data_IF_770454598754
#
_entry.id   IF_770454598754
#
_cell.length_a   1.000
_cell.length_b   1.000
_cell.length_c   1.000
_cell.angle_alpha   90.00
_cell.angle_beta   90.00
_cell.angle_gamma   90.00
#
_symmetry.space_group_name_H-M   'P 1'
#
loop_
_entity.id
_entity.type
_entity.pdbx_description
1 polymer ?
#
# COMPACT_ATOMS: atom_id res chain seq x y z
N UNK A 1 50.82 -49.25 14.56
CA UNK A 1 50.43 -48.53 13.40
C UNK A 1 48.81 -48.10 13.38
N UNK A 2 48.04 -48.52 14.73
CA UNK A 2 46.74 -48.42 14.75
C UNK A 2 46.23 -47.49 15.20
N UNK A 3 46.59 -46.09 15.61
CA UNK A 3 45.81 -45.29 16.47
C UNK A 3 45.77 -44.19 15.73
N UNK A 4 46.13 -43.83 14.53
CA UNK A 4 46.04 -42.29 13.63
C UNK A 4 44.68 -42.74 13.01
N UNK A 5 44.01 -43.68 12.71
CA UNK A 5 42.78 -44.24 12.34
C UNK A 5 41.52 -43.72 12.71
N UNK A 6 41.61 -44.05 14.38
CA UNK A 6 40.17 -43.96 14.88
C UNK A 6 40.13 -42.11 15.33
N UNK A 7 41.13 -41.43 15.16
CA UNK A 7 41.08 -40.07 15.27
C UNK A 7 40.73 -39.17 14.15
N UNK A 8 40.98 -39.88 12.96
CA UNK A 8 40.33 -39.53 12.05
C UNK A 8 38.69 -39.54 11.67
N UNK A 9 38.28 -40.70 11.95
CA UNK A 9 36.89 -40.89 12.13
C UNK A 9 35.95 -40.45 13.36
N UNK A 10 36.75 -40.15 14.27
CA UNK A 10 36.22 -38.90 15.43
C UNK A 10 35.95 -37.31 15.14
N UNK A 11 36.86 -37.04 14.09
CA UNK A 11 36.91 -35.69 13.90
C UNK A 11 35.93 -35.69 12.80
N UNK A 12 35.86 -36.39 11.86
CA UNK A 12 34.69 -36.61 10.58
C UNK A 12 33.38 -36.52 11.08
N UNK A 13 32.90 -37.69 12.63
CA UNK A 13 32.04 -37.31 13.11
C UNK A 13 31.16 -36.48 13.53
N UNK A 14 32.38 -35.60 15.09
CA UNK A 14 31.72 -34.32 15.47
C UNK A 14 31.62 -33.24 14.15
N UNK A 15 32.39 -32.71 13.41
CA UNK A 15 32.06 -31.91 12.29
C UNK A 15 31.00 -31.81 11.73
N UNK A 16 30.11 -32.97 10.97
CA UNK A 16 29.25 -33.62 10.45
C UNK A 16 27.74 -32.79 11.71
N UNK A 17 27.97 -33.48 12.43
CA UNK A 17 27.06 -32.98 13.99
C UNK A 17 26.88 -31.53 14.12
N UNK A 18 28.10 -30.90 13.95
CA UNK A 18 27.90 -29.66 14.06
C UNK A 18 27.02 -28.84 13.32
N UNK A 19 27.34 -29.58 11.78
CA UNK A 19 26.32 -28.40 10.91
C UNK A 19 25.06 -28.91 10.85
N UNK A 20 24.87 -30.68 10.87
CA UNK A 20 23.67 -30.50 11.10
C UNK A 20 22.83 -29.70 12.27
N UNK A 21 23.54 -29.82 13.48
CA UNK A 21 23.23 -29.04 14.58
C UNK A 21 22.64 -27.37 13.76
N UNK A 22 23.88 -26.65 13.34
CA UNK A 22 23.68 -25.27 13.02
C UNK A 22 22.36 -25.25 12.21
N UNK A 23 22.27 -26.31 10.85
CA UNK A 23 21.05 -26.26 9.97
C UNK A 23 19.61 -26.39 10.86
N UNK A 24 19.78 -27.44 11.59
CA UNK A 24 18.83 -27.27 12.57
C UNK A 24 18.45 -26.00 13.80
N UNK A 25 19.30 -25.85 13.81
CA UNK A 25 19.09 -24.47 14.87
C UNK A 25 18.62 -23.01 13.80
N UNK A 26 19.26 -23.17 12.40
CA UNK A 26 18.48 -21.85 11.27
C UNK A 26 17.11 -22.16 11.13
N UNK A 27 16.97 -23.50 10.95
CA UNK A 27 15.59 -24.09 10.17
C UNK A 27 14.46 -23.57 11.24
N UNK A 28 14.87 -23.60 12.36
CA UNK A 28 13.94 -23.73 14.14
C UNK A 28 13.51 -22.20 13.76
N UNK A 29 14.96 -21.05 14.03
CA UNK A 29 15.11 -19.11 14.39
C UNK A 29 14.22 -19.01 12.73
N UNK A 30 14.14 -20.01 11.95
CA UNK A 30 13.47 -19.14 10.73
C UNK A 30 11.95 -19.32 10.47
N UNK A 31 11.85 -20.86 11.45
CA UNK A 31 10.33 -21.21 11.48
C UNK A 31 9.25 -20.43 12.28
N UNK A 32 10.49 -20.05 13.68
CA UNK A 32 10.15 -18.95 14.64
C UNK A 32 9.93 -17.85 14.31
N UNK A 33 10.32 -17.42 13.37
CA UNK A 33 10.31 -15.94 12.97
C UNK A 33 8.67 -15.68 11.52
N UNK A 34 8.80 -16.84 10.64
CA UNK A 34 7.71 -16.63 9.64
C UNK A 34 6.96 -17.42 10.88
N UNK A 35 6.90 -17.95 11.25
CA UNK A 35 5.32 -18.09 12.27
C UNK A 35 4.64 -17.08 12.95
N UNK A 36 5.45 -15.90 13.45
CA UNK A 36 5.20 -14.88 14.61
C UNK A 36 4.67 -14.02 13.68
N UNK A 37 5.12 -13.60 12.55
CA UNK A 37 5.00 -13.26 11.33
C UNK A 37 3.62 -13.09 10.86
N UNK A 38 3.16 -14.53 10.51
CA UNK A 38 2.14 -15.22 10.09
C UNK A 38 0.73 -14.88 11.10
N UNK A 39 1.29 -14.99 12.18
CA UNK A 39 -0.25 -14.60 13.13
C UNK A 39 -0.06 -12.94 13.27
N UNK A 40 0.44 -12.34 13.19
CA UNK A 40 0.40 -10.77 12.94
C UNK A 40 -0.11 -10.44 11.74
N UNK A 41 -0.23 -11.02 10.82
CA UNK A 41 -1.24 -11.32 9.22
C UNK A 41 -2.59 -11.94 9.51
N UNK A 42 -2.76 -12.44 10.42
CA UNK A 42 -4.23 -13.30 10.59
C UNK A 42 -4.77 -12.06 11.44
N UNK A 43 -3.92 -11.43 12.10
CA UNK A 43 -4.53 -10.84 12.97
C UNK A 43 -5.23 -9.49 12.11
N UNK A 44 -4.24 -9.04 11.35
CA UNK A 44 -4.42 -8.01 10.07
C UNK A 44 -5.99 -8.16 9.00
N UNK A 45 -5.96 -9.66 8.88
CA UNK A 45 -7.20 -10.49 7.80
C UNK A 45 -8.44 -10.36 8.65
N UNK A 46 -8.24 -10.63 9.93
CA UNK A 46 -9.25 -10.59 11.09
C UNK A 46 -9.76 -9.20 11.86
N UNK A 47 -9.17 -7.66 11.22
CA UNK A 47 -9.54 -6.76 11.24
C UNK A 47 -10.27 -5.71 10.07
N UNK A 48 -9.61 -6.44 8.79
CA UNK A 48 -10.17 -6.15 7.70
C UNK A 48 -10.98 -7.17 7.38
N UNK A 49 -11.42 -7.96 7.92
CA UNK A 49 -12.63 -8.56 8.14
C UNK A 49 -14.28 -8.17 9.09
N UNK A 50 -13.67 -7.59 10.14
CA UNK A 50 -14.65 -7.37 10.83
C UNK A 50 -14.62 -5.65 10.29
N UNK A 51 -13.67 -4.94 9.45
CA UNK A 51 -14.50 -3.74 8.91
C UNK A 51 -14.96 -4.35 7.52
N UNK A 52 -14.81 -5.27 6.93
CA UNK A 52 -16.04 -5.72 5.75
C UNK A 52 -17.21 -5.99 6.27
N UNK A 53 -17.38 -6.89 7.11
CA UNK A 53 -18.42 -7.54 8.02
C UNK A 53 -19.48 -6.22 8.25
N UNK A 54 -18.79 -4.73 8.91
CA UNK A 54 -19.70 -4.36 9.48
C UNK A 54 -19.74 -3.35 8.00
N UNK A 55 -19.20 -2.98 7.76
CA UNK A 55 -19.72 -1.57 6.74
C UNK A 55 -20.00 -2.46 5.10
N UNK A 56 -19.33 -3.50 4.50
CA UNK A 56 -19.47 -4.27 3.06
C UNK A 56 -18.21 -3.77 2.67
N UNK A 57 -17.78 -4.40 1.37
CA UNK A 57 -16.98 -4.70 1.09
C UNK A 57 -16.49 -3.12 0.23
N UNK A 58 -15.35 -2.70 0.40
CA UNK A 58 -14.80 -1.22 -0.44
C UNK A 58 -15.43 -0.92 -1.40
N UNK A 59 -15.48 -1.90 -2.43
CA UNK A 59 -16.33 -1.91 -3.91
C UNK A 59 -17.78 -1.33 -3.98
N UNK A 60 -18.25 -1.88 -2.70
CA UNK A 60 -19.98 -1.93 -2.59
C UNK A 60 -19.97 -0.72 -1.33
N UNK A 61 -19.50 0.00 -1.49
CA UNK A 61 -19.43 1.64 -1.27
C UNK A 61 -20.34 2.39 -1.74
N UNK A 62 -21.68 3.33 -1.43
CA UNK A 62 -22.20 4.07 -2.30
C UNK A 62 -21.92 5.56 -1.89
N UNK A 63 -21.28 6.28 -2.67
CA UNK A 63 -21.14 7.56 -1.89
C UNK A 63 -22.94 8.41 -1.84
N UNK A 64 -23.20 9.35 -1.01
CA UNK A 64 -24.35 9.56 -0.96
C UNK A 64 -24.74 10.87 -2.54
N UNK A 65 -25.75 10.73 -2.83
CA UNK A 65 -26.45 10.93 -3.83
C UNK A 65 -26.07 12.62 -4.32
N UNK A 66 -26.11 13.39 -3.59
CA UNK A 66 -25.65 14.81 -3.20
C UNK A 66 -24.38 15.12 -3.68
N UNK A 67 -23.39 14.06 -3.73
CA UNK A 67 -21.87 14.36 -3.68
C UNK A 67 -21.05 15.05 -2.69
N UNK A 68 -22.22 15.47 -1.82
CA UNK A 68 -21.63 16.50 -0.22
C UNK A 68 -20.64 15.55 0.59
N UNK A 69 -19.50 15.85 1.18
CA UNK A 69 -19.20 14.94 2.22
C UNK A 69 -19.22 15.96 3.04
N UNK A 70 -20.22 15.28 4.79
CA UNK A 70 -20.26 15.82 5.40
C UNK A 70 -19.14 16.15 6.79
N UNK A 71 -19.47 17.31 7.51
CA UNK A 71 -18.06 17.83 7.74
C UNK A 71 -17.76 16.79 9.40
N UNK A 72 -18.76 15.52 9.39
CA UNK A 72 -18.55 14.54 10.52
C UNK A 72 -17.63 13.49 9.96
N UNK A 73 -17.96 13.28 8.69
CA UNK A 73 -17.15 12.34 7.81
C UNK A 73 -15.71 12.33 7.53
N UNK A 74 -15.31 13.86 7.19
CA UNK A 74 -14.08 14.48 7.20
C UNK A 74 -13.22 14.40 8.69
N UNK A 75 -14.08 14.62 9.57
CA UNK A 75 -13.41 14.61 11.02
C UNK A 75 -13.30 12.94 11.06
N UNK A 76 -14.00 11.99 10.78
CA UNK A 76 -13.77 10.76 10.83
C UNK A 76 -12.48 10.28 9.93
N UNK A 77 -12.50 11.03 9.08
CA UNK A 77 -11.30 10.37 7.91
C UNK A 77 -9.91 10.94 8.39
N UNK A 78 -10.00 12.28 8.92
CA UNK A 78 -8.58 12.54 9.86
C UNK A 78 -8.43 12.02 10.83
N UNK A 79 -9.62 11.41 11.76
CA UNK A 79 -8.91 10.79 13.19
C UNK A 79 -8.51 9.60 12.14
N UNK A 80 -8.74 8.86 11.45
CA UNK A 80 -8.12 7.97 11.04
C UNK A 80 -6.67 7.59 10.58
N UNK A 81 -6.53 9.31 9.77
CA UNK A 81 -5.15 9.91 9.79
C UNK A 81 -4.24 10.13 10.48
N UNK A 82 -4.55 10.57 11.85
CA UNK A 82 -3.87 11.11 12.79
C UNK A 82 -4.16 9.83 13.76
N UNK A 83 -4.36 8.64 13.65
CA UNK A 83 -4.20 7.44 14.65
C UNK A 83 -3.23 6.43 13.94
N UNK A 84 -3.10 6.47 12.20
CA UNK A 84 -2.12 6.17 11.50
C UNK A 84 -0.61 7.05 11.52
N UNK A 85 -0.37 8.04 11.38
CA UNK A 85 0.62 9.37 11.66
C UNK A 85 1.87 8.21 12.41
N UNK A 86 1.46 8.12 13.38
CA UNK A 86 2.71 7.34 14.58
C UNK A 86 3.23 6.27 13.63
N UNK A 87 2.66 5.28 13.10
CA UNK A 87 3.42 3.80 12.14
C UNK A 87 3.60 4.54 10.83
N UNK A 88 2.86 5.26 10.13
CA UNK A 88 3.60 6.28 8.78
C UNK A 88 4.68 6.63 9.09
N UNK A 89 4.94 7.23 10.35
CA UNK A 89 6.11 7.89 9.93
C UNK A 89 7.36 6.80 10.77
N UNK A 90 7.41 6.15 11.75
CA UNK A 90 8.50 4.57 11.69
C UNK A 90 8.57 4.23 10.36
N UNK A 91 7.04 3.49 9.22
CA UNK A 91 7.64 2.97 8.46
C UNK A 91 8.37 4.15 6.69
N UNK A 92 7.29 5.29 7.18
CA UNK A 92 8.73 6.22 5.87
C UNK A 92 10.24 6.20 6.28
N UNK A 93 10.47 6.48 7.55
CA UNK A 93 11.71 6.07 8.43
C UNK A 93 12.30 4.99 7.63
N UNK A 94 11.83 3.44 8.23
CA UNK A 94 12.28 2.60 7.50
C UNK A 94 12.26 2.20 5.96
N UNK A 95 11.25 2.27 5.08
CA UNK A 95 11.73 2.68 3.57
C UNK A 95 12.83 3.56 3.33
N UNK A 96 12.91 4.87 3.80
CA UNK A 96 14.29 5.94 3.32
C UNK A 96 15.49 5.10 3.72
N UNK A 97 15.41 4.77 4.82
CA UNK A 97 16.50 3.67 5.20
C UNK A 97 17.21 2.56 4.31
N UNK A 98 15.84 2.14 4.05
CA UNK A 98 16.22 1.17 2.63
C UNK A 98 17.04 1.72 1.40
N UNK A 99 15.75 2.69 0.98
CA UNK A 99 16.06 3.21 -0.27
C UNK A 99 17.56 4.16 -0.13
N UNK A 100 18.08 4.44 1.29
CA UNK A 100 19.38 4.92 1.10
C UNK A 100 20.68 3.52 1.30
N UNK A 101 20.13 2.53 1.53
CA UNK A 101 21.33 1.62 1.59
C UNK A 101 21.22 1.13 -0.61
N UNK A 102 20.12 0.92 -1.04
CA UNK A 102 20.24 0.97 -2.29
C UNK A 102 21.02 1.94 -2.96
N UNK A 103 21.00 2.96 -2.51
CA UNK A 103 21.52 3.81 -3.25
C UNK A 103 23.13 3.92 -3.06
N UNK A 104 23.30 4.00 -1.88
CA UNK A 104 24.99 3.12 -1.68
C UNK A 104 25.35 2.12 -2.12
N UNK A 105 24.53 1.05 -2.31
CA UNK A 105 25.27 -0.20 -3.10
C UNK A 105 25.53 0.00 -5.02
N UNK A 106 24.68 0.90 -5.22
CA UNK A 106 25.00 1.54 -6.80
C UNK A 106 26.17 2.17 -6.44
N UNK A 107 26.32 3.05 -6.07
CA UNK A 107 27.75 3.51 -6.06
C UNK A 107 29.04 3.17 -5.57
N UNK A 108 29.14 1.64 -5.33
CA UNK A 108 30.08 0.53 -5.58
C UNK A 108 30.60 0.73 -3.99
N UNK A 109 29.95 1.43 -3.04
CA UNK A 109 30.18 1.75 -1.70
C UNK A 109 30.18 0.47 -0.81
N UNK A 110 29.35 -0.44 -0.88
CA UNK A 110 28.85 -1.61 -0.43
C UNK A 110 29.32 -2.84 -1.13
N UNK A 111 29.66 -4.15 -0.85
CA UNK A 111 29.84 -5.14 -1.72
C UNK A 111 28.88 -6.06 -1.76
N UNK A 112 27.93 -6.95 -3.39
CA UNK A 112 26.63 -7.09 -3.38
C UNK A 112 26.41 -7.75 -2.60
N UNK A 113 26.63 -9.05 -2.00
CA UNK A 113 26.52 -10.05 -1.22
C UNK A 113 25.97 -9.66 0.48
N UNK A 114 26.57 -8.08 0.80
CA UNK A 114 26.32 -7.38 1.89
C UNK A 114 25.11 -6.84 1.53
N UNK A 115 24.74 -6.12 0.76
CA UNK A 115 23.96 -5.28 0.15
C UNK A 115 22.33 -6.52 -0.15
N UNK A 116 22.05 -7.10 -0.49
CA UNK A 116 21.50 -8.73 -0.45
C UNK A 116 20.87 -8.58 0.88
N UNK A 117 21.76 -9.24 1.86
CA UNK A 117 21.07 -9.38 3.21
C UNK A 117 21.28 -8.13 4.12
N UNK A 118 21.13 -7.17 3.90
CA UNK A 118 21.02 -5.92 4.70
C UNK A 118 19.55 -5.25 3.97
N UNK A 119 19.27 -5.52 2.54
CA UNK A 119 17.87 -5.00 1.96
C UNK A 119 17.10 -5.93 2.70
N UNK A 120 17.39 -7.65 2.42
CA UNK A 120 16.44 -8.29 2.98
C UNK A 120 16.20 -8.25 4.20
N UNK A 121 17.31 -7.86 5.22
CA UNK A 121 17.04 -7.78 6.67
C UNK A 121 16.00 -6.67 6.72
N UNK A 122 16.51 -5.49 6.01
CA UNK A 122 15.19 -4.74 6.36
C UNK A 122 14.13 -4.32 6.03
N UNK A 123 13.93 -4.83 4.63
CA UNK A 123 12.53 -5.17 4.50
C UNK A 123 11.65 -6.18 4.83
N UNK A 124 12.39 -7.21 5.79
CA UNK A 124 11.56 -7.96 6.96
C UNK A 124 11.34 -6.87 8.13
N UNK A 125 12.00 -5.61 8.16
CA UNK A 125 11.44 -5.00 9.51
C UNK A 125 9.89 -4.17 8.85
N UNK A 126 10.00 -4.14 7.66
CA UNK A 126 8.93 -3.32 7.09
C UNK A 126 7.82 -3.74 6.80
N UNK A 127 7.66 -5.23 6.87
CA UNK A 127 6.89 -6.16 7.07
C UNK A 127 5.92 -5.68 8.06
N UNK A 128 6.16 -6.10 9.59
CA UNK A 128 5.56 -6.00 11.11
C UNK A 128 5.10 -4.91 10.74
N UNK A 129 6.05 -3.51 10.28
CA UNK A 129 5.32 -2.14 10.50
C UNK A 129 4.42 -1.54 9.11
N UNK A 130 4.15 -2.39 8.07
CA UNK A 130 2.87 -2.41 6.86
C UNK A 130 1.61 -3.22 8.08
N UNK A 131 1.96 -3.85 8.58
CA UNK A 131 0.82 -4.92 9.32
C UNK A 131 0.01 -4.40 10.23
N UNK A 132 1.06 -3.50 10.89
CA UNK A 132 0.73 -2.62 12.38
C UNK A 132 -0.08 -1.28 11.50
N UNK A 133 -0.23 -0.79 10.57
CA UNK A 133 -0.44 0.02 9.99
C UNK A 133 -1.58 -0.54 9.52
N UNK A 134 -1.85 -1.53 8.88
CA UNK A 134 -2.93 -1.76 8.74
C UNK A 134 -4.14 -1.87 9.80
N UNK A 135 -3.57 -2.57 10.70
CA UNK A 135 -3.90 -3.08 12.21
C UNK A 135 -4.85 -1.55 12.75
N UNK A 136 -4.32 -0.74 12.55
CA UNK A 136 -4.20 0.52 13.79
C UNK A 136 -5.15 1.19 12.70
N UNK A 137 -4.88 1.18 10.82
CA UNK A 137 -5.78 2.05 10.41
C UNK A 137 -7.68 1.22 10.14
N UNK A 138 -7.62 0.13 10.49
CA UNK A 138 -8.89 -0.75 10.33
C UNK A 138 -9.46 -0.52 11.87
N UNK A 139 -8.75 -0.64 13.00
CA UNK A 139 -9.53 -0.18 14.03
C UNK A 139 -9.48 1.12 14.17
N UNK A 140 -8.67 2.09 13.72
CA UNK A 140 -9.24 3.56 13.42
C UNK A 140 -11.00 3.46 12.98
N UNK A 141 -10.88 2.86 11.75
CA UNK A 141 -12.14 2.68 10.94
C UNK A 141 -13.25 2.79 11.78
N UNK A 142 -13.31 1.41 12.23
CA UNK A 142 -14.33 0.72 13.31
C UNK A 142 -14.27 1.88 14.34
N UNK A 143 -13.88 2.38 15.03
CA UNK A 143 -14.48 3.57 15.87
C UNK A 143 -14.86 4.31 15.85
N UNK A 144 -14.37 5.03 14.39
CA UNK A 144 -14.88 6.69 13.96
C UNK A 144 -16.23 5.96 12.93
N UNK A 145 -17.00 4.61 12.77
CA UNK A 145 -17.80 4.33 12.56
C UNK A 145 -17.49 4.28 10.41
N UNK A 146 -16.29 3.79 10.05
CA UNK A 146 -16.22 4.26 9.03
C UNK A 146 -15.67 3.04 8.24
N UNK A 147 -16.23 2.76 6.72
CA UNK A 147 -15.96 1.17 5.83
C UNK A 147 -14.77 1.90 5.04
N UNK A 148 -14.25 0.97 4.87
CA UNK A 148 -12.68 1.16 3.69
C UNK A 148 -12.87 1.73 2.51
N UNK A 149 -14.17 1.49 2.18
CA UNK A 149 -14.91 1.97 0.78
C UNK A 149 -14.96 3.77 0.52
N UNK A 150 -15.53 4.58 2.21
CA UNK A 150 -15.73 5.37 1.93
C UNK A 150 -14.02 6.16 2.45
N UNK A 151 -13.28 5.76 3.03
CA UNK A 151 -12.23 5.45 3.57
C UNK A 151 -10.85 5.96 1.76
N UNK A 152 -11.16 5.17 1.41
CA UNK A 152 -10.33 5.05 -0.26
C UNK A 152 -11.73 6.05 -1.07
N UNK A 153 -13.00 6.20 -1.01
CA UNK A 153 -13.25 7.54 -1.36
C UNK A 153 -12.82 8.84 -1.01
N UNK A 154 -12.86 9.09 -0.08
CA UNK A 154 -12.23 10.40 0.92
C UNK A 154 -10.84 10.26 0.17
N UNK A 155 -9.48 9.57 0.62
CA UNK A 155 -8.68 9.81 0.34
C UNK A 155 -8.05 10.12 -1.19
N UNK A 156 -8.79 9.14 -2.47
CA UNK A 156 -8.75 9.48 -3.10
C UNK A 156 -8.77 10.98 -4.01
N UNK A 157 -10.30 11.65 -3.82
CA UNK A 157 -11.33 12.70 -4.02
C UNK A 157 -9.91 13.80 -3.43
N UNK A 158 -9.70 13.59 -2.32
CA UNK A 158 -8.68 14.45 -1.02
C UNK A 158 -7.56 14.22 -2.01
N UNK A 159 -6.49 13.44 -1.52
CA UNK A 159 -4.98 13.49 -2.67
C UNK A 159 -4.74 13.74 -4.11
N UNK A 160 -5.37 12.74 -4.57
CA UNK A 160 -5.22 12.88 -6.37
C UNK A 160 -5.90 13.66 -6.77
N UNK A 161 -7.42 13.97 -6.38
CA UNK A 161 -7.97 14.83 -7.56
C UNK A 161 -8.18 16.44 -6.86
N UNK A 162 -8.60 16.50 -5.80
CA UNK A 162 -8.10 17.78 -5.21
C UNK A 162 -6.74 18.90 -5.13
N UNK A 163 -6.15 17.75 -4.04
CA UNK A 163 -4.50 18.48 -3.87
C UNK A 163 -3.57 18.05 -5.01
N UNK A 164 -3.54 17.27 -5.74
CA UNK A 164 -3.31 16.41 -6.85
C UNK A 164 -1.98 16.09 -6.57
N UNK A 165 -1.63 15.18 -5.92
CA UNK A 165 -0.69 14.33 -4.74
C UNK A 165 -0.30 13.11 -6.39
N UNK A 166 0.74 12.98 -6.85
CA UNK A 166 0.96 11.40 -8.01
C UNK A 166 0.84 10.51 -6.93
N UNK A 167 -0.30 9.40 -7.99
CA UNK A 167 -0.64 8.05 -7.65
C UNK A 167 0.62 7.18 -7.21
N UNK A 168 1.69 7.60 -8.01
CA UNK A 168 2.88 7.13 -7.93
C UNK A 168 4.12 7.34 -6.75
N UNK A 169 3.41 7.90 -5.70
CA UNK A 169 4.87 8.61 -4.55
C UNK A 169 4.87 7.58 -3.94
N UNK A 170 5.58 7.02 -3.25
CA UNK A 170 6.27 6.10 -2.78
C UNK A 170 7.71 5.42 -2.97
N UNK A 171 8.53 4.77 -2.19
CA UNK A 171 10.04 3.96 -2.08
C UNK A 171 10.33 4.15 -3.85
N UNK A 172 11.78 4.27 -4.35
CA UNK A 172 12.29 3.82 -5.65
C UNK A 172 12.45 2.74 -6.00
N UNK A 173 11.95 1.77 -5.46
CA UNK A 173 11.87 0.52 -5.12
C UNK A 173 10.33 -0.25 -5.33
N UNK A 174 10.59 -1.76 -5.68
CA UNK A 174 9.38 -2.61 -5.34
C UNK A 174 9.13 -2.95 -3.66
N UNK A 175 7.59 -2.29 -3.01
CA UNK A 175 7.59 -3.08 -1.73
C UNK A 175 7.38 -4.95 -1.36
N UNK A 176 6.85 -5.00 -2.72
CA UNK A 176 6.30 -6.51 -2.91
C UNK A 176 6.80 -6.85 -4.47
N UNK A 177 7.26 -7.63 -4.77
CA UNK A 177 7.50 -8.35 -5.94
C UNK A 177 6.44 -9.64 -6.11
N UNK A 178 5.52 -9.38 -7.24
CA UNK A 178 4.66 -10.55 -7.61
C UNK A 178 5.69 -11.69 -8.19
N UNK A 179 6.67 -11.97 -7.63
CA UNK A 179 7.70 -13.44 -8.13
C UNK A 179 6.43 -14.54 -8.54
N UNK A 180 5.39 -14.42 -9.48
CA UNK A 180 4.59 -15.47 -9.68
C UNK A 180 5.14 -16.42 -10.73
N UNK A 181 6.46 -16.03 -11.37
CA UNK A 181 6.90 -16.68 -12.46
C UNK A 181 8.51 -17.32 -11.63
N UNK A 182 9.16 -16.55 -10.67
CA UNK A 182 10.58 -17.07 -10.20
C UNK A 182 11.11 -16.45 -10.94
N UNK A 183 11.32 -15.84 -11.78
CA UNK A 183 12.14 -15.57 -13.21
C UNK A 183 12.33 -14.04 -13.62
N UNK A 184 12.01 -13.25 -12.57
CA UNK A 184 12.31 -12.00 -12.31
C UNK A 184 14.03 -12.16 -11.65
N UNK A 185 14.91 -12.70 -12.65
CA UNK A 185 16.27 -12.66 -11.92
C UNK A 185 16.27 -10.88 -11.76
N UNK A 186 16.97 -10.54 -11.23
CA UNK A 186 17.66 -9.17 -11.29
C UNK A 186 18.66 -9.43 -12.48
N UNK A 187 18.62 -9.98 -13.44
CA UNK A 187 19.63 -9.69 -14.46
C UNK A 187 19.94 -8.33 -14.07
N UNK A 188 21.13 -8.26 -13.46
CA UNK A 188 22.34 -7.08 -13.76
C UNK A 188 23.06 -7.65 -14.88
N UNK A 189 21.94 -7.52 -16.11
CA UNK A 189 23.04 -7.51 -17.79
C UNK A 189 24.37 -6.47 -17.09
N UNK A 190 25.38 -6.91 -17.68
CA UNK A 190 26.31 -5.61 -17.04
C UNK A 190 25.96 -4.30 -18.54
N UNK A 191 25.10 -4.51 -19.06
CA UNK A 191 24.37 -4.09 -19.87
C UNK A 191 24.03 -2.68 -19.04
N UNK A 192 24.57 -1.19 -19.14
CA UNK A 192 24.81 0.20 -18.54
C UNK A 192 23.67 0.71 -18.78
N UNK A 193 22.33 -0.23 -18.40
CA UNK A 193 21.04 0.65 -18.31
C UNK A 193 21.08 1.43 -17.22
N UNK A 194 20.48 2.69 -17.89
CA UNK A 194 20.31 3.72 -16.78
C UNK A 194 19.84 3.58 -15.60
N UNK A 195 20.30 3.70 -14.43
CA UNK A 195 19.30 3.52 -13.14
C UNK A 195 18.21 4.43 -13.18
N UNK A 196 18.32 5.42 -13.51
CA UNK A 196 17.27 5.99 -14.00
C UNK A 196 15.94 5.79 -14.79
N UNK A 197 16.25 4.99 -15.55
CA UNK A 197 15.25 3.71 -16.33
C UNK A 197 14.58 2.77 -15.12
N UNK A 198 15.06 2.40 -14.22
CA UNK A 198 14.43 1.41 -13.30
C UNK A 198 13.69 2.01 -12.43
N UNK A 199 13.99 3.82 -11.65
CA UNK A 199 13.44 4.30 -11.15
C UNK A 199 12.14 4.56 -11.50
N UNK A 200 12.17 5.44 -12.84
CA UNK A 200 11.19 5.44 -13.63
C UNK A 200 10.04 4.38 -13.96
N UNK A 201 10.45 2.83 -14.55
CA UNK A 201 10.05 1.87 -14.50
C UNK A 201 9.26 1.27 -13.44
N UNK A 202 9.96 1.70 -12.00
CA UNK A 202 8.94 0.98 -10.53
C UNK A 202 8.47 2.19 -10.43
N UNK A 203 7.83 3.67 -10.76
CA UNK A 203 6.96 4.62 -10.66
C UNK A 203 5.82 4.30 -11.39
N UNK A 204 6.23 3.92 -12.94
CA UNK A 204 5.51 3.45 -13.78
C UNK A 204 4.16 2.59 -13.69
N UNK A 205 5.01 1.16 -13.15
CA UNK A 205 4.88 0.17 -12.66
C UNK A 205 3.42 0.20 -11.42
N UNK A 206 3.90 0.99 -10.64
CA UNK A 206 3.07 1.46 -9.54
C UNK A 206 1.95 2.33 -9.63
N UNK A 207 1.89 3.20 -10.60
CA UNK A 207 0.82 4.10 -10.89
C UNK A 207 0.12 3.44 -11.66
N UNK A 208 0.30 2.02 -12.74
CA UNK A 208 -0.28 1.49 -13.58
C UNK A 208 -1.26 0.62 -12.32
N UNK A 209 -0.78 -0.18 -11.77
CA UNK A 209 -1.11 -0.69 -10.09
C UNK A 209 -2.17 0.02 -9.95
N UNK A 210 -1.67 0.97 -9.04
CA UNK A 210 -3.16 1.97 -8.43
C UNK A 210 -3.89 2.67 -9.01
N UNK A 211 -3.56 3.11 -9.88
CA UNK A 211 -4.70 3.44 -10.98
C UNK A 211 -6.00 2.66 -11.62
N UNK A 212 -5.29 1.63 -11.68
CA UNK A 212 -6.54 0.28 -12.32
C UNK A 212 -7.15 -0.28 -11.12
N UNK A 213 -6.69 -0.39 -9.72
CA UNK A 213 -7.80 -0.12 -8.44
C UNK A 213 -8.76 0.98 -8.58
N UNK A 214 -7.92 2.21 -8.63
CA UNK A 214 -8.62 3.13 -8.23
C UNK A 214 -9.82 2.92 -9.46
N UNK A 215 -9.93 2.78 -10.62
CA UNK A 215 -11.04 2.74 -11.75
C UNK A 215 -11.91 1.63 -11.46
N UNK A 216 -11.35 0.49 -11.07
CA UNK A 216 -12.48 -0.05 -10.25
C UNK A 216 -13.25 0.15 -8.99
N UNK A 217 -12.62 0.79 -8.27
CA UNK A 217 -13.75 0.86 -7.19
C UNK A 217 -14.63 2.36 -7.62
N UNK A 218 -14.11 3.01 -8.01
CA UNK A 218 -14.70 4.51 -8.38
C UNK A 218 -15.90 4.39 -9.60
N UNK A 219 -15.44 3.23 -10.52
CA UNK A 219 -16.71 2.63 -11.69
C UNK A 219 -18.01 2.26 -10.71
N UNK A 220 -17.72 1.47 -9.76
CA UNK A 220 -18.86 1.15 -8.70
C UNK A 220 -19.35 2.39 -7.91
N UNK A 221 -18.75 2.76 -7.43
CA UNK A 221 -18.96 4.20 -6.95
C UNK A 221 -19.87 5.48 -7.21
N UNK A 222 -19.21 5.86 -8.49
CA UNK A 222 -19.75 6.58 -9.56
C UNK A 222 -21.15 6.47 -9.81
N UNK A 223 -21.25 5.24 -11.02
CA UNK A 223 -22.12 4.40 -10.99
C UNK A 223 -23.57 4.42 -10.19
N UNK A 224 -23.10 3.80 -8.66
CA UNK A 224 -24.42 3.91 -7.78
C UNK A 224 -24.83 5.20 -6.97
N UNK A 225 -23.68 6.04 -7.29
CA UNK A 225 -24.26 7.54 -6.87
C UNK A 225 -25.04 8.22 -7.56
N UNK A 226 -25.16 7.68 -9.15
CA UNK A 226 -25.64 8.44 -10.41
C UNK A 226 -26.90 7.43 -9.97
N UNK A 227 -27.19 6.50 -9.68
CA UNK A 227 -28.32 5.38 -9.76
C UNK A 227 -29.41 6.28 -8.78
N UNK A 228 -28.85 6.77 -7.28
CA UNK A 228 -29.30 6.93 -6.20
C UNK A 228 -29.74 8.86 -6.26
N UNK A 229 -28.63 9.47 -7.13
CA UNK A 229 -29.19 10.49 -7.73
C UNK A 229 -30.41 10.32 -8.84
N UNK A 230 -30.56 9.73 -9.46
CA UNK A 230 -31.80 9.74 -10.69
C UNK A 230 -33.14 9.23 -10.10
N UNK A 231 -32.65 8.25 -8.88
CA UNK A 231 -34.52 7.68 -7.95
C UNK A 231 -34.95 8.50 -6.87
N UNK A 232 -33.81 9.30 -6.28
CA UNK A 232 -34.30 10.49 -5.56
C UNK A 232 -34.98 12.30 -5.71
N UNK A 233 -35.23 12.22 -7.00
CA UNK A 233 -36.51 12.73 -7.75
C UNK A 233 -36.17 14.68 -7.32
N UNK A 234 -35.21 15.28 -7.00
CA UNK A 234 -34.91 16.70 -7.23
C UNK A 234 -34.52 17.21 -8.31
N UNK A 235 -34.79 18.64 -8.73
CA UNK A 235 -35.06 18.47 -9.98
C UNK A 235 -34.08 19.75 -10.61
N UNK A 236 -33.10 20.65 -9.94
CA UNK A 236 -32.73 21.47 -10.47
C UNK A 236 -31.22 21.63 -10.59
N UNK A 237 -30.55 21.77 -9.00
CA UNK A 237 -29.19 21.12 -8.22
C UNK A 237 -28.86 20.15 -8.94
N UNK A 238 -29.51 18.80 -9.16
CA UNK A 238 -29.43 17.74 -9.52
C UNK A 238 -28.74 17.48 -10.45
N UNK A 239 -29.49 18.16 -11.28
CA UNK A 239 -28.85 18.22 -13.30
C UNK A 239 -27.34 17.89 -13.44
N UNK A 240 -27.21 19.18 -12.94
CA UNK A 240 -25.53 19.74 -13.17
C UNK A 240 -24.77 18.60 -12.50
N UNK A 241 -24.94 18.00 -11.22
CA UNK A 241 -24.27 17.31 -11.13
C UNK A 241 -24.49 15.57 -11.64
N UNK A 242 -25.67 15.38 -12.06
CA UNK A 242 -26.07 14.14 -13.34
C UNK A 242 -25.04 14.34 -14.12
N UNK A 243 -25.00 15.33 -15.35
CA UNK A 243 -24.24 15.67 -16.03
C UNK A 243 -23.00 14.94 -15.88
N UNK A 244 -22.34 15.88 -14.94
CA UNK A 244 -20.86 15.57 -14.53
C UNK A 244 -20.45 14.19 -14.24
N UNK A 245 -21.19 13.72 -13.50
CA UNK A 245 -21.52 11.95 -12.64
C UNK A 245 -20.97 11.44 -14.80
N UNK A 246 -22.08 11.53 -14.91
CA UNK A 246 -22.52 10.47 -16.41
C UNK A 246 -21.07 10.82 -17.27
N UNK A 247 -19.91 11.95 -17.14
CA UNK A 247 -19.08 12.32 -18.23
C UNK A 247 -18.11 12.16 -17.50
N UNK A 248 -17.92 11.83 -16.29
CA UNK A 248 -16.75 11.08 -15.82
C UNK A 248 -16.94 9.53 -15.70
N UNK A 249 -17.91 8.90 -15.52
CA UNK A 249 -18.23 7.61 -15.48
C UNK A 249 -17.89 7.03 -17.09
N UNK A 250 -18.15 8.08 -17.74
CA UNK A 250 -18.03 8.14 -19.45
C UNK A 250 -16.26 8.00 -19.87
N UNK A 251 -15.50 9.22 -19.06
CA UNK A 251 -14.28 9.38 -19.68
C UNK A 251 -13.58 8.21 -18.82
N UNK A 252 -13.97 7.66 -17.38
CA UNK A 252 -13.17 6.75 -16.96
C UNK A 252 -12.89 5.15 -17.63
N UNK A 253 -14.32 5.67 -18.11
CA UNK A 253 -14.16 4.04 -19.26
C UNK A 253 -13.20 4.55 -20.58
N UNK A 254 -13.21 4.92 -21.15
CA UNK A 254 -12.86 5.81 -22.43
C UNK A 254 -10.85 5.72 -22.52
N UNK A 255 -10.63 6.02 -20.42
CA UNK A 255 -9.22 6.51 -20.49
C UNK A 255 -9.12 5.05 -19.06
N UNK A 256 -8.09 3.87 -19.39
CA UNK A 256 -8.66 3.16 -18.21
C UNK A 256 -6.41 4.05 -17.06
N UNK A 257 -6.02 4.67 -17.75
CA UNK A 257 -5.26 5.91 -16.84
C UNK A 257 -5.72 6.95 -15.98
N UNK A 258 -6.67 7.04 -16.21
CA UNK A 258 -7.61 8.79 -15.81
C UNK A 258 -7.98 8.35 -14.17
N UNK A 259 -7.36 9.55 -13.46
CA UNK A 259 -7.59 9.84 -12.23
C UNK A 259 -9.24 9.95 -12.45
N UNK A 260 -10.20 9.87 -11.03
CA UNK A 260 -11.44 10.46 -10.90
C UNK A 260 -11.40 11.62 -11.09
N UNK A 261 -12.22 12.55 -11.53
CA UNK A 261 -12.28 14.11 -11.31
C UNK A 261 -10.93 14.68 -11.94
N UNK A 262 -9.83 14.26 -12.89
CA UNK A 262 -8.57 15.22 -13.02
C UNK A 262 -8.65 16.17 -13.48
N UNK A 263 -10.24 16.52 -14.14
CA UNK A 263 -10.40 17.53 -15.14
C UNK A 263 -10.94 18.50 -13.93
N UNK A 264 -10.65 18.63 -12.67
CA UNK A 264 -11.92 19.53 -11.71
C UNK A 264 -12.84 18.67 -10.85
N UNK A 265 -12.80 18.94 -9.74
CA UNK A 265 -13.67 18.55 -8.94
C UNK A 265 -15.20 19.16 -8.59
N UNK A 266 -16.29 18.28 -8.92
CA UNK A 266 -18.01 19.23 -8.69
C UNK A 266 -17.47 20.07 -7.33
N UNK A 267 -18.18 21.51 -7.64
CA UNK A 267 -17.87 22.16 -6.84
C UNK A 267 -18.68 21.96 -5.27
N UNK A 268 -19.95 21.17 -4.86
CA UNK A 268 -19.73 20.75 -3.42
C UNK A 268 -18.85 19.65 -3.19
N UNK A 269 -18.38 19.09 -3.39
CA UNK A 269 -16.81 18.14 -3.56
C UNK A 269 -15.94 18.97 -2.70
N UNK A 270 -15.35 20.11 -3.25
CA UNK A 270 -14.28 21.07 -3.21
C UNK A 270 -14.31 21.64 -2.16
N UNK A 271 -16.10 22.37 -1.97
CA UNK A 271 -16.78 22.79 -0.68
C UNK A 271 -16.15 22.03 0.87
N UNK A 272 -16.62 20.74 0.39
CA UNK A 272 -16.28 19.96 1.84
C UNK A 272 -14.93 19.69 1.86
N UNK A 273 -13.62 20.14 1.06
CA UNK A 273 -12.62 19.80 1.44
C UNK A 273 -11.67 21.32 1.84
N UNK A 274 -12.44 22.16 1.29
CA UNK A 274 -11.52 23.41 1.76
C UNK A 274 -11.08 23.86 3.03
N UNK A 275 -12.37 23.78 3.97
CA UNK A 275 -12.10 24.07 5.44
C UNK A 275 -10.80 23.15 6.28
N UNK A 276 -10.67 21.96 5.64
CA UNK A 276 -9.49 20.98 6.12
C UNK A 276 -8.07 20.62 5.11
N UNK A 277 -7.64 21.63 3.87
CA UNK A 277 -6.68 21.28 3.12
C UNK A 277 -5.46 21.81 3.60
N UNK A 278 -5.46 22.34 5.04
CA UNK A 278 -4.45 22.26 5.72
C UNK A 278 -4.03 21.16 6.27
N UNK A 279 -4.99 20.73 6.92
CA UNK A 279 -4.63 19.36 7.78
C UNK A 279 -4.67 18.15 6.76
N UNK A 280 -5.16 18.34 5.81
CA UNK A 280 -5.24 17.28 4.72
C UNK A 280 -3.76 17.07 3.99
N UNK A 281 -3.45 18.28 3.29
CA UNK A 281 -2.06 18.25 3.28
C UNK A 281 -0.85 18.01 3.99
N UNK A 282 -0.95 17.94 5.23
CA UNK A 282 -0.13 17.81 6.40
C UNK A 282 -0.02 16.12 6.85
N UNK A 283 -1.04 15.61 6.09
CA UNK A 283 -1.64 14.20 6.80
C UNK A 283 -1.36 13.11 5.62
N UNK A 284 -0.90 13.88 4.69
CA UNK A 284 -0.24 13.04 3.46
C UNK A 284 1.57 12.84 3.98
N UNK A 285 1.44 11.01 3.70
CA UNK A 285 2.60 10.62 3.44
C UNK A 285 2.98 10.07 1.73
N UNK A 286 4.21 10.87 1.53
CA UNK A 286 4.79 10.36 -0.32
C UNK A 286 5.07 8.96 0.09
N UNK A 287 6.13 8.50 1.06
CA UNK A 287 6.86 7.21 1.33
C UNK A 287 6.02 6.00 1.36
N UNK A 288 4.61 6.48 2.34
CA UNK A 288 3.79 5.45 2.87
C UNK A 288 2.56 5.02 1.57
N UNK A 289 2.04 5.97 0.24
CA UNK A 289 1.23 5.99 -0.32
C UNK A 289 1.32 4.70 -0.90
N UNK A 290 2.15 4.71 -1.28
CA UNK A 290 2.22 3.09 -2.23
C UNK A 290 1.70 2.14 -1.27
N UNK A 291 1.22 2.14 0.48
CA UNK A 291 0.67 1.04 1.16
C UNK A 291 -0.93 1.48 1.45
N UNK A 292 -1.25 2.33 1.68
CA UNK A 292 -2.44 2.94 1.76
C UNK A 292 -3.73 2.63 1.08
N UNK A 293 -3.42 2.02 0.01
CA UNK A 293 -4.52 1.48 -1.12
C UNK A 293 -4.11 0.33 -1.24
N UNK A 294 -3.25 -0.30 -0.56
CA UNK A 294 -2.83 -1.78 -1.04
C UNK A 294 -3.33 -2.95 0.29
N UNK A 295 -4.27 -2.69 0.44
CA UNK A 295 -4.80 -4.00 1.67
C UNK A 295 -4.30 -5.58 0.99
N UNK A 296 -3.74 -5.91 1.65
CA UNK A 296 -3.20 -7.55 1.32
C UNK A 296 -3.77 -7.94 -0.03
N UNK A 297 -3.27 -8.69 -0.97
CA UNK A 297 -3.97 -9.40 -2.44
C UNK A 297 -4.01 -10.86 -1.47
N UNK A 298 -5.52 -11.04 -1.32
CA UNK A 298 -5.58 -12.67 -1.28
C UNK A 298 -5.65 -12.88 -2.81
#
# INVERSE_FOLDING_TARGET
MSNNTTKWLTGCGIGCAVIIAIAVLIIMVGYMLVKNTINEFKETETSTELVEERFGKARDFCPRADGKIEAERMEAFLTVRDSIAGVSAELEKTLLTIAGEIEKAENKEIKPFNMVMNIVGKGIKAIPLMVEFYKVRNYALLETNMGLGEYYYIYILTYYSYLGKPPEDGPDFQLAGDNKDGKKSWHYDDSDEDMDSYKEEVKRERRYRIVKKIHRLFHSMLSCQLEELETSGSLNQKRSLKRKLKNEIQALNENRERIPWQDGLPDIIKQSFEPYKLRLNESYNEMVNAVELNPNRK
#
